data_IF_537260565270
#
_entry.id   IF_537260565270
#
_cell.length_a   1.000
_cell.length_b   1.000
_cell.length_c   1.000
_cell.angle_alpha   90.00
_cell.angle_beta   90.00
_cell.angle_gamma   90.00
#
_symmetry.space_group_name_H-M   'P 1'
#
loop_
_entity.id
_entity.type
_entity.pdbx_description
1 polymer ?
#
# COMPACT_ATOMS: atom_id res chain seq x y z
N UNK A 1 -18.39 22.91 18.90
CA UNK A 1 -17.33 22.47 19.21
C UNK A 1 -15.82 23.42 18.82
N UNK A 2 -14.74 23.89 19.19
CA UNK A 2 -13.36 24.27 18.67
C UNK A 2 -13.40 23.88 17.29
N UNK A 3 -12.90 24.53 16.29
CA UNK A 3 -11.96 23.91 14.96
C UNK A 3 -11.01 22.88 15.34
N UNK A 4 -10.31 22.14 14.98
CA UNK A 4 -9.42 21.49 14.84
C UNK A 4 -8.98 19.86 14.71
N UNK A 5 -8.38 18.93 15.01
CA UNK A 5 -8.23 17.45 15.33
C UNK A 5 -8.12 17.05 16.63
N UNK A 6 -9.24 16.04 17.06
CA UNK A 6 -9.51 15.38 18.24
C UNK A 6 -9.18 14.21 17.41
N UNK A 7 -8.41 13.62 18.96
CA UNK A 7 -8.02 12.11 19.00
C UNK A 7 -8.69 11.36 19.40
N UNK A 8 -9.49 10.27 19.95
CA UNK A 8 -10.27 9.47 20.76
C UNK A 8 -9.77 8.12 20.53
N UNK A 9 -10.88 7.18 21.69
CA UNK A 9 -10.29 5.26 22.23
C UNK A 9 -11.43 5.46 22.67
N UNK A 10 -12.20 4.16 21.75
CA UNK A 10 -12.80 3.40 22.63
C UNK A 10 -12.43 1.95 23.64
N UNK A 11 -12.39 2.38 24.89
CA UNK A 11 -12.11 1.14 25.73
C UNK A 11 -11.83 -0.32 25.54
N UNK A 12 -13.00 -0.67 24.50
CA UNK A 12 -13.27 -1.98 24.11
C UNK A 12 -15.24 -2.37 24.93
N UNK A 13 -15.32 -1.06 25.53
CA UNK A 13 -16.69 -1.23 26.20
C UNK A 13 -18.02 -2.06 25.09
N UNK A 14 -17.45 -1.90 24.03
CA UNK A 14 -18.42 -2.04 22.84
C UNK A 14 -18.13 -2.98 21.75
N UNK A 15 -17.02 -3.78 22.07
CA UNK A 15 -16.39 -4.76 21.23
C UNK A 15 -15.93 -6.11 22.31
N UNK A 16 -16.51 -7.13 21.71
CA UNK A 16 -16.30 -8.62 22.64
C UNK A 16 -14.86 -8.78 22.58
N UNK A 17 -13.63 -8.27 21.77
CA UNK A 17 -12.85 -8.85 21.74
C UNK A 17 -11.87 -7.76 23.00
N UNK A 18 -12.09 -6.96 23.60
CA UNK A 18 -11.27 -5.81 24.49
C UNK A 18 -10.00 -5.20 23.97
N UNK A 19 -10.33 -5.03 22.07
CA UNK A 19 -9.88 -4.19 21.59
C UNK A 19 -9.42 -2.87 21.54
N UNK A 20 -8.79 -2.07 21.73
CA UNK A 20 -9.25 -0.82 21.92
C UNK A 20 -8.99 -0.50 20.28
N UNK A 21 -10.11 0.51 20.20
CA UNK A 21 -10.42 1.39 18.57
C UNK A 21 -9.99 2.61 18.71
N UNK A 22 -9.45 3.03 18.12
CA UNK A 22 -8.86 4.80 18.29
C UNK A 22 -9.25 5.39 16.58
N UNK A 23 -10.25 6.77 16.74
CA UNK A 23 -10.41 7.89 15.97
C UNK A 23 -9.83 8.63 16.15
N UNK A 24 -9.94 9.25 15.26
CA UNK A 24 -9.55 11.03 14.71
C UNK A 24 -11.12 11.57 14.46
N UNK A 25 -11.25 12.84 14.55
CA UNK A 25 -11.86 13.89 14.22
C UNK A 25 -11.45 14.99 13.38
N UNK A 26 -11.82 15.79 12.32
CA UNK A 26 -11.45 16.81 11.89
C UNK A 26 -12.73 17.38 12.12
N UNK A 27 -13.05 18.57 12.45
CA UNK A 27 -13.65 19.40 12.95
C UNK A 27 -13.23 20.74 12.19
N UNK A 28 -14.05 21.21 11.22
CA UNK A 28 -13.72 23.25 10.16
C UNK A 28 -14.82 23.66 11.39
N UNK A 29 -14.17 25.10 11.44
CA UNK A 29 -14.90 25.88 11.47
C UNK A 29 -16.27 26.19 10.63
N UNK A 30 -16.09 26.02 9.76
CA UNK A 30 -17.17 25.73 8.11
C UNK A 30 -17.16 24.69 7.79
N UNK A 31 -17.84 24.05 7.32
CA UNK A 31 -17.96 22.85 6.15
C UNK A 31 -17.98 21.22 6.87
N UNK A 32 -17.33 20.22 5.93
CA UNK A 32 -17.90 19.15 6.54
C UNK A 32 -16.74 18.47 7.30
N UNK A 33 -17.78 17.85 8.69
CA UNK A 33 -16.37 16.54 9.12
C UNK A 33 -15.85 15.85 8.49
N UNK A 34 -15.23 15.49 8.81
CA UNK A 34 -14.15 14.43 8.84
C UNK A 34 -13.65 13.33 9.86
N UNK A 35 -14.49 12.11 9.88
CA UNK A 35 -14.09 11.10 10.79
C UNK A 35 -13.46 9.98 10.48
N UNK A 36 -12.23 9.93 11.10
CA UNK A 36 -10.90 8.23 10.51
C UNK A 36 -11.60 7.55 12.24
N UNK A 37 -11.65 6.09 11.85
CA UNK A 37 -12.31 5.03 12.79
C UNK A 37 -11.31 4.41 12.29
N UNK A 38 -10.87 3.13 13.49
CA UNK A 38 -10.20 1.66 13.11
C UNK A 38 -11.49 1.12 13.74
N UNK A 39 -12.05 -0.10 12.78
CA UNK A 39 -12.65 -1.35 13.26
C UNK A 39 -12.22 -2.50 13.82
N UNK A 40 -12.32 -3.41 14.36
CA UNK A 40 -12.02 -4.83 15.03
C UNK A 40 -11.21 -5.54 14.13
N UNK A 41 -11.18 -5.50 12.98
CA UNK A 41 -10.33 -6.33 12.02
C UNK A 41 -9.03 -5.19 11.10
N UNK A 42 -8.79 -4.18 12.38
CA UNK A 42 -7.54 -3.47 11.83
C UNK A 42 -8.02 -2.39 10.39
N UNK A 43 -8.76 -2.43 10.12
CA UNK A 43 -9.15 -1.77 8.92
C UNK A 43 -9.56 -0.01 9.35
N UNK A 44 -9.15 1.08 8.65
CA UNK A 44 -9.25 2.42 8.66
C UNK A 44 -10.46 2.65 7.94
N UNK A 45 -11.74 3.30 8.89
CA UNK A 45 -12.44 3.64 7.63
C UNK A 45 -12.81 5.36 7.77
N UNK A 46 -13.21 5.65 6.84
CA UNK A 46 -13.18 7.46 6.63
C UNK A 46 -14.91 7.53 6.82
N UNK A 47 -15.57 8.54 7.75
CA UNK A 47 -16.55 9.34 7.65
C UNK A 47 -17.14 10.62 7.26
N UNK A 48 -17.98 11.18 6.15
CA UNK A 48 -18.22 12.36 5.95
C UNK A 48 -19.20 12.54 6.23
N UNK A 49 -19.45 14.29 7.22
CA UNK A 49 -21.03 14.45 8.13
C UNK A 49 -21.64 13.22 8.49
N UNK A 50 -20.59 12.23 9.45
CA UNK A 50 -21.85 11.07 9.92
C UNK A 50 -22.31 10.18 9.21
N UNK A 51 -21.82 10.13 7.89
CA UNK A 51 -22.29 9.02 6.74
C UNK A 51 -22.22 8.18 6.95
N UNK A 52 -22.61 6.97 6.43
CA UNK A 52 -21.67 5.50 5.86
C UNK A 52 -20.36 5.52 6.21
N UNK A 53 -19.45 4.90 6.74
CA UNK A 53 -18.81 4.62 6.45
C UNK A 53 -17.81 3.94 5.53
N UNK A 54 -16.54 4.48 4.73
CA UNK A 54 -16.00 4.11 3.79
C UNK A 54 -14.41 3.72 3.60
N UNK A 55 -14.04 2.95 3.32
CA UNK A 55 -12.35 2.50 3.49
C UNK A 55 -11.18 3.87 3.08
N UNK A 56 -11.03 4.20 4.45
CA UNK A 56 -10.27 5.63 4.35
C UNK A 56 -9.23 6.08 2.94
N UNK A 57 -9.21 4.94 2.52
CA UNK A 57 -7.87 4.86 1.20
C UNK A 57 -8.92 5.65 0.06
N UNK A 58 -10.15 5.19 0.16
CA UNK A 58 -11.37 5.99 -0.81
C UNK A 58 -10.93 7.07 -1.16
N UNK A 59 -10.41 7.97 0.35
CA UNK A 59 -10.93 9.11 0.59
C UNK A 59 -9.05 9.42 0.04
N UNK A 60 -7.89 8.56 -0.04
CA UNK A 60 -6.45 9.11 -0.28
C UNK A 60 -6.71 8.65 -1.93
N UNK A 61 -7.26 8.16 -2.69
CA UNK A 61 -7.57 7.95 -3.91
C UNK A 61 -8.07 9.10 -4.87
N UNK A 62 -9.27 9.49 -4.13
CA UNK A 62 -9.78 10.68 -4.29
C UNK A 62 -9.19 12.20 -4.31
N UNK A 63 -8.33 11.87 -3.61
CA UNK A 63 -6.66 12.90 -3.49
C UNK A 63 -5.54 13.05 -4.79
N UNK A 64 -5.71 11.83 -5.34
CA UNK A 64 -4.89 11.40 -6.45
C UNK A 64 -3.93 10.50 -6.27
N UNK A 65 -3.80 9.84 -5.00
CA UNK A 65 -2.93 9.09 -4.93
C UNK A 65 -3.17 7.59 -5.12
N UNK A 66 -2.18 7.12 -6.38
CA UNK A 66 -2.12 5.48 -6.65
C UNK A 66 -2.09 4.53 -5.66
N UNK A 67 -2.39 3.44 -5.26
CA UNK A 67 -1.94 2.56 -4.69
C UNK A 67 -0.59 2.10 -4.54
N UNK A 68 0.54 2.69 -5.04
CA UNK A 68 1.38 2.44 -5.42
C UNK A 68 2.05 3.36 -4.32
N UNK A 69 1.70 4.70 -4.40
CA UNK A 69 1.45 6.54 -3.42
C UNK A 69 1.38 5.68 -2.32
N UNK A 70 0.11 5.61 -2.11
CA UNK A 70 -0.37 5.16 -0.70
C UNK A 70 0.84 4.32 -0.04
N UNK A 71 1.29 3.00 -0.89
CA UNK A 71 1.90 2.07 -0.11
C UNK A 71 3.25 3.06 0.49
N UNK A 72 3.96 3.45 -0.42
CA UNK A 72 5.07 4.26 0.30
C UNK A 72 5.09 5.40 0.93
N UNK A 73 4.19 5.84 1.65
CA UNK A 73 3.68 7.39 2.10
C UNK A 73 3.47 6.11 3.71
N UNK A 74 3.04 5.45 3.80
CA UNK A 74 2.57 4.66 4.67
C UNK A 74 3.78 3.63 5.74
N UNK A 75 4.41 3.24 4.55
CA UNK A 75 5.49 1.91 4.64
C UNK A 75 6.57 1.98 4.57
N UNK A 76 7.78 1.88 5.36
CA UNK A 76 9.15 1.21 4.84
C UNK A 76 9.24 0.16 3.66
N UNK A 77 10.11 -0.24 2.91
CA UNK A 77 10.27 -1.76 2.38
C UNK A 77 11.38 -2.12 1.80
N UNK A 78 11.66 -3.52 1.93
CA UNK A 78 12.80 -4.57 2.00
C UNK A 78 12.63 -5.33 0.29
N UNK A 79 14.31 -4.30 -0.23
CA UNK A 79 13.97 -5.47 -1.45
C UNK A 79 14.40 -6.75 -1.56
N UNK A 80 13.91 -7.90 -1.90
CA UNK A 80 14.36 -9.29 -2.12
C UNK A 80 14.83 -9.77 -3.08
N UNK A 81 16.29 -10.42 -2.85
CA UNK A 81 16.57 -10.88 -4.05
C UNK A 81 16.56 -12.44 -3.92
N UNK A 82 15.70 -12.66 -5.31
CA UNK A 82 14.95 -14.50 -5.28
C UNK A 82 16.37 -14.80 -6.10
N UNK A 83 16.93 -16.10 -5.30
CA UNK A 83 17.66 -17.09 -6.10
C UNK A 83 16.89 -18.50 -5.89
N UNK A 84 17.32 -19.33 -6.33
CA UNK A 84 16.46 -20.84 -6.26
C UNK A 84 15.49 -21.21 -5.40
N UNK A 85 16.12 -20.97 -4.37
CA UNK A 85 15.32 -21.66 -2.93
C UNK A 85 15.77 -20.90 -1.65
N UNK A 86 16.47 -19.72 -2.26
CA UNK A 86 16.64 -18.70 -1.09
C UNK A 86 16.64 -17.16 -1.67
N UNK A 87 16.37 -16.37 -0.32
CA UNK A 87 16.21 -14.88 -0.73
C UNK A 87 17.18 -14.13 0.08
N UNK A 88 17.88 -13.34 -0.76
CA UNK A 88 18.68 -11.90 -0.01
C UNK A 88 17.87 -11.17 0.27
N UNK A 89 18.11 -10.36 1.83
CA UNK A 89 17.52 -9.03 1.88
C UNK A 89 18.82 -8.42 2.70
N UNK A 90 18.86 -7.07 2.60
CA UNK A 90 19.39 -6.40 3.24
C UNK A 90 20.04 -6.67 4.76
N UNK A 91 20.85 -6.80 5.44
CA UNK A 91 20.70 -6.77 7.19
C UNK A 91 20.40 -5.34 7.73
N UNK A 92 19.16 -5.24 8.17
CA UNK A 92 18.84 -4.27 8.92
C UNK A 92 18.66 -4.44 10.39
N UNK A 93 19.68 -4.30 11.64
CA UNK A 93 19.75 -4.97 12.76
C UNK A 93 18.25 -4.44 13.90
N UNK A 94 17.70 -3.10 13.07
CA UNK A 94 16.80 -2.62 14.49
C UNK A 94 15.65 -3.34 13.69
N UNK A 95 15.53 -3.86 12.72
CA UNK A 95 14.22 -5.22 12.61
C UNK A 95 14.00 -5.85 12.57
N UNK A 96 15.09 -6.74 12.91
CA UNK A 96 15.55 -8.35 13.96
C UNK A 96 15.53 -8.34 15.13
N UNK A 97 15.61 -7.24 16.11
CA UNK A 97 16.17 -7.56 17.49
C UNK A 97 14.47 -7.48 18.15
N UNK A 98 14.46 -9.08 18.30
CA UNK A 98 13.31 -8.84 19.72
C UNK A 98 12.13 -9.84 18.03
N UNK A 99 12.78 -10.23 17.11
CA UNK A 99 11.62 -11.01 16.36
C UNK A 99 12.07 -12.90 16.26
N UNK A 100 10.82 -13.01 15.83
CA UNK A 100 11.25 -14.84 15.89
C UNK A 100 10.76 -14.90 14.41
N UNK A 101 12.10 -15.43 13.37
CA UNK A 101 11.84 -15.81 12.20
C UNK A 101 11.30 -17.62 12.26
N UNK A 102 10.50 -17.75 11.32
CA UNK A 102 10.24 -19.13 10.90
C UNK A 102 11.11 -19.74 10.34
N UNK A 103 12.30 -19.48 9.49
CA UNK A 103 13.38 -19.50 8.59
C UNK A 103 14.57 -19.56 9.83
N UNK A 104 15.96 -19.98 8.99
CA UNK A 104 16.94 -19.79 9.92
C UNK A 104 17.56 -18.54 9.32
N UNK A 105 18.32 -17.50 9.81
CA UNK A 105 19.33 -16.35 9.33
C UNK A 105 20.47 -16.95 9.29
N UNK A 106 20.93 -16.77 7.65
CA UNK A 106 22.04 -16.98 7.36
C UNK A 106 23.19 -15.91 6.46
N UNK A 107 24.66 -15.74 7.05
CA UNK A 107 25.16 -15.19 6.06
C UNK A 107 26.30 -15.91 5.33
N UNK A 108 26.27 -15.89 4.04
CA UNK A 108 26.77 -16.81 3.30
C UNK A 108 26.23 -18.39 3.35
N UNK A 109 27.18 -19.17 3.84
CA UNK A 109 26.76 -20.46 4.11
C UNK A 109 26.63 -21.01 5.58
N UNK A 110 26.80 -19.98 6.39
CA UNK A 110 27.22 -20.02 8.17
C UNK A 110 25.39 -19.68 8.47
N UNK A 111 24.77 -20.43 9.50
CA UNK A 111 23.51 -20.48 10.32
C UNK A 111 23.89 -19.16 11.55
N UNK A 112 23.62 -18.08 11.59
CA UNK A 112 23.46 -17.26 12.81
C UNK A 112 22.29 -17.34 13.58
N UNK A 113 21.26 -17.36 13.04
CA UNK A 113 20.12 -17.77 13.80
C UNK A 113 19.31 -18.74 13.61
N UNK A 114 18.77 -19.70 14.07
CA UNK A 114 18.02 -20.96 14.06
C UNK A 114 16.65 -20.73 13.63
N UNK A 115 15.58 -21.23 12.63
CA UNK A 115 14.56 -21.31 12.82
C UNK A 115 13.49 -21.07 14.22
N UNK A 116 12.54 -20.43 14.68
CA UNK A 116 11.93 -20.23 15.82
C UNK A 116 12.35 -19.52 16.95
N UNK A 117 14.18 -19.74 16.47
CA UNK A 117 14.51 -18.79 17.93
C UNK A 117 14.62 -17.43 18.00
N UNK A 118 14.03 -16.77 19.16
CA UNK A 118 14.11 -15.06 19.09
C UNK A 118 15.27 -14.77 18.93
N UNK A 119 15.32 -13.75 18.44
CA UNK A 119 17.02 -12.68 17.86
C UNK A 119 17.10 -11.93 19.54
N UNK A 120 18.04 -12.34 19.73
CA UNK A 120 18.74 -11.40 20.56
C UNK A 120 19.26 -10.74 20.64
N UNK A 121 19.86 -9.46 21.32
CA UNK A 121 21.06 -8.42 21.09
C UNK A 121 22.60 -9.13 20.95
N UNK A 122 22.26 -10.14 21.48
CA UNK A 122 24.12 -11.22 20.96
C UNK A 122 23.79 -11.16 19.17
N UNK A 123 22.86 -11.69 19.18
CA UNK A 123 22.62 -12.20 18.04
C UNK A 123 22.62 -11.28 16.80
N UNK A 124 22.03 -9.89 16.93
CA UNK A 124 22.37 -8.66 15.97
C UNK A 124 23.91 -8.08 16.51
N UNK A 125 24.67 -8.43 17.44
CA UNK A 125 26.25 -8.21 17.68
C UNK A 125 26.90 -8.83 16.24
N UNK A 126 26.66 -9.89 16.71
CA UNK A 126 27.54 -11.43 15.95
C UNK A 126 27.06 -10.71 14.76
N UNK A 127 25.68 -11.00 13.81
CA UNK A 127 25.43 -10.27 12.80
C UNK A 127 26.73 -9.42 12.19
N UNK A 128 26.14 -7.84 13.11
CA UNK A 128 26.73 -6.82 12.93
C UNK A 128 28.42 -6.91 12.63
N UNK A 129 29.00 -7.65 13.66
CA UNK A 129 30.28 -7.95 13.07
C UNK A 129 31.00 -8.38 12.18
N UNK A 130 29.75 -9.71 11.35
CA UNK A 130 30.58 -10.46 10.44
C UNK A 130 30.58 -9.35 9.17
N UNK A 131 30.09 -8.17 9.72
CA UNK A 131 30.37 -7.39 8.19
C UNK A 131 29.26 -7.07 6.83
N UNK A 132 28.43 -8.31 7.34
CA UNK A 132 27.53 -8.57 6.00
C UNK A 132 26.60 -7.53 5.57
N UNK A 133 26.56 -7.06 4.61
CA UNK A 133 25.82 -5.62 3.88
C UNK A 133 23.76 -6.80 3.82
N UNK A 134 24.49 -7.97 3.63
CA UNK A 134 22.99 -8.74 3.03
C UNK A 134 22.78 -9.98 3.93
N UNK A 135 21.55 -10.49 4.69
CA UNK A 135 21.37 -11.99 4.93
C UNK A 135 20.64 -12.67 4.37
N UNK A 136 20.79 -14.19 3.75
CA UNK A 136 19.95 -15.47 3.49
C UNK A 136 19.03 -15.79 4.40
N UNK A 137 18.16 -15.82 3.73
CA UNK A 137 16.54 -16.55 4.27
C UNK A 137 16.34 -17.66 3.44
N UNK A 138 15.45 -18.68 3.68
CA UNK A 138 14.65 -19.42 3.11
C UNK A 138 13.58 -18.97 2.04
N UNK A 139 13.47 -19.37 0.28
CA UNK A 139 12.33 -18.62 0.05
C UNK A 139 10.60 -18.94 1.19
N UNK A 140 10.68 -19.45 1.93
CA UNK A 140 9.07 -19.60 2.41
C UNK A 140 9.04 -18.49 3.27
N UNK A 141 10.29 -17.32 3.86
CA UNK A 141 10.03 -16.31 4.21
C UNK A 141 9.23 -15.29 3.56
N UNK A 142 9.01 -15.40 2.76
CA UNK A 142 7.93 -14.23 1.42
C UNK A 142 6.56 -15.07 1.84
N UNK A 143 6.10 -15.95 2.04
CA UNK A 143 4.71 -16.43 2.37
C UNK A 143 4.72 -15.43 3.50
N UNK A 144 3.35 -14.37 2.77
CA UNK A 144 3.05 -13.59 4.05
C UNK A 144 3.35 -12.30 3.72
N UNK A 145 4.06 -12.16 3.24
CA UNK A 145 4.99 -11.03 2.43
C UNK A 145 3.98 -10.10 1.94
N UNK A 146 3.63 -8.86 1.78
CA UNK A 146 2.85 -8.22 0.74
C UNK A 146 3.86 -7.32 -0.32
N UNK A 147 3.42 -7.64 -1.77
CA UNK A 147 4.06 -6.74 -2.70
C UNK A 147 3.92 -5.41 -2.34
N UNK A 148 4.90 -4.46 -2.52
CA UNK A 148 4.96 -3.03 -2.63
C UNK A 148 4.79 -2.64 -4.09
N UNK A 149 5.06 -3.10 -4.97
CA UNK A 149 4.86 -2.77 -6.30
C UNK A 149 4.25 -3.64 -7.34
N UNK A 150 3.35 -2.75 -8.24
CA UNK A 150 3.21 -3.74 -9.15
C UNK A 150 4.28 -4.81 -9.72
N UNK A 151 4.23 -6.47 -9.70
CA UNK A 151 5.15 -7.44 -10.91
C UNK A 151 4.40 -7.31 -12.19
N UNK A 152 5.74 -7.09 -12.60
CA UNK A 152 5.54 -7.37 -15.04
C UNK A 152 6.27 -8.97 -15.07
N UNK A 153 5.56 -9.39 -15.74
CA UNK A 153 5.94 -10.69 -16.37
C UNK A 153 7.81 -10.25 -17.46
N UNK A 154 8.66 -10.72 -17.42
CA UNK A 154 9.49 -10.35 -18.42
C UNK A 154 9.30 -10.89 -19.99
N UNK A 155 7.83 -11.28 -20.61
CA UNK A 155 7.35 -11.62 -21.51
C UNK A 155 6.24 -10.59 -21.97
N UNK A 156 5.66 -9.84 -20.91
CA UNK A 156 4.99 -8.56 -21.42
C UNK A 156 5.55 -7.59 -21.78
N UNK A 157 6.64 -7.00 -21.63
CA UNK A 157 7.39 -6.28 -21.90
C UNK A 157 7.63 -5.79 -23.15
N UNK A 158 7.34 -6.76 -24.28
CA UNK A 158 7.88 -6.42 -25.74
C UNK A 158 6.57 -7.06 -26.30
N UNK A 159 5.58 -6.07 -26.74
CA UNK A 159 4.85 -7.04 -28.30
C UNK A 159 5.03 -7.16 -29.12
N UNK A 160 4.98 -8.05 -29.85
CA UNK A 160 5.20 -7.58 -31.78
C UNK A 160 4.10 -6.98 -32.83
N UNK A 161 4.92 -5.66 -32.85
CA UNK A 161 3.36 -4.93 -33.66
C UNK A 161 3.76 -4.99 -34.82
N UNK A 162 3.09 -5.24 -36.06
CA UNK A 162 3.17 -5.28 -37.30
C UNK A 162 3.11 -3.66 -37.69
N UNK A 163 4.28 -3.63 -37.98
CA UNK A 163 4.30 -1.96 -38.64
C UNK A 163 4.27 -2.16 -40.55
N UNK A 164 3.82 -1.40 -40.49
CA UNK A 164 3.61 -1.34 -42.93
C UNK A 164 4.55 0.19 -42.27
N UNK A 165 5.60 -0.70 -43.57
CA UNK A 165 6.59 0.72 -44.51
C UNK A 165 5.96 0.99 -45.59
N UNK A 166 6.20 1.98 -45.79
CA UNK A 166 5.65 2.17 -47.22
C UNK A 166 6.66 2.62 -48.27
N UNK A 167 7.46 1.38 -48.87
CA UNK A 167 8.63 2.33 -49.74
C UNK A 167 8.50 3.42 -50.69
N UNK A 168 9.21 4.58 -50.20
CA UNK A 168 8.65 5.61 -50.90
C UNK A 168 9.03 5.79 -52.20
N UNK A 169 9.78 5.00 -52.91
CA UNK A 169 9.82 4.56 -54.24
C UNK A 169 9.58 3.76 -55.01
N UNK A 170 8.93 2.88 -54.80
CA UNK A 170 7.86 1.75 -55.30
C UNK A 170 7.02 1.54 -54.83
N UNK A 171 6.53 2.50 -53.93
CA UNK A 171 4.94 2.54 -53.23
C UNK A 171 4.20 0.59 -52.41
N UNK A 172 5.44 0.06 -52.64
CA UNK A 172 5.47 -1.58 -52.13
C UNK A 172 5.32 -1.08 -50.50
N UNK A 173 3.87 -1.85 -49.57
CA UNK A 173 4.00 -2.06 -48.81
C UNK A 173 4.40 -3.36 -47.60
N UNK A 174 5.53 -2.95 -47.16
CA UNK A 174 5.97 -4.74 -46.35
C UNK A 174 5.59 -4.35 -45.02
N UNK A 175 5.32 -5.41 -44.43
CA UNK A 175 5.18 -5.45 -43.13
C UNK A 175 6.12 -6.05 -42.50
N UNK A 176 6.87 -5.50 -41.54
CA UNK A 176 8.26 -5.77 -40.86
C UNK A 176 7.65 -5.81 -39.25
N UNK A 177 7.72 -7.18 -38.87
CA UNK A 177 7.51 -7.28 -37.11
C UNK A 177 8.13 -6.35 -36.23
N UNK A 178 7.89 -5.69 -35.45
CA UNK A 178 8.75 -4.99 -34.74
C UNK A 178 8.33 -5.01 -33.57
N UNK A 179 9.15 -5.57 -32.32
CA UNK A 179 8.92 -5.35 -30.86
C UNK A 179 8.90 -3.83 -30.31
N UNK A 180 7.93 -3.95 -30.05
CA UNK A 180 7.45 -2.66 -29.03
C UNK A 180 6.90 -3.26 -27.71
N UNK A 181 7.18 -1.83 -26.80
CA UNK A 181 6.65 -2.12 -25.15
C UNK A 181 5.26 -1.80 -25.53
N UNK A 182 4.57 -2.90 -24.81
CA UNK A 182 3.18 -2.56 -24.67
C UNK A 182 2.51 -1.29 -24.37
N UNK A 183 1.79 -0.25 -24.09
CA UNK A 183 1.60 0.84 -23.67
C UNK A 183 1.15 0.87 -22.59
N UNK A 184 0.14 -0.16 -22.01
CA UNK A 184 -0.27 -0.31 -20.72
C UNK A 184 -0.41 -2.42 -20.42
N UNK A 185 0.98 -2.63 -20.38
CA UNK A 185 0.79 -4.09 -19.53
C UNK A 185 0.26 -4.55 -18.72
N UNK A 186 -0.58 -5.15 -18.32
CA UNK A 186 -1.09 -5.99 -17.23
C UNK A 186 -0.09 -6.27 -16.40
N UNK A 187 0.00 -6.00 -15.30
CA UNK A 187 0.82 -6.50 -13.93
C UNK A 187 0.75 -7.89 -13.94
N UNK A 188 0.90 -8.48 -13.59
CA UNK A 188 1.13 -10.05 -13.27
C UNK A 188 0.95 -10.29 -11.85
N UNK A 189 1.03 -9.63 -11.02
CA UNK A 189 0.73 -9.04 -9.64
C UNK A 189 0.48 -7.85 -9.71
N UNK A 190 -0.29 -7.67 -9.07
CA UNK A 190 -0.67 -5.89 -8.48
C UNK A 190 0.25 -5.53 -7.18
N UNK A 191 0.49 -4.32 -6.98
CA UNK A 191 0.73 -4.05 -5.73
C UNK A 191 -0.30 -4.06 -4.45
N UNK A 192 0.21 -4.53 -3.00
CA UNK A 192 -0.48 -4.78 -2.20
C UNK A 192 -1.17 -6.62 -1.99
N UNK A 193 -0.31 -7.26 -3.15
CA UNK A 193 -0.56 -8.74 -2.98
C UNK A 193 -0.29 -9.41 -1.80
N UNK A 194 -0.97 -10.06 -1.27
CA UNK A 194 0.02 -11.18 -0.36
C UNK A 194 -0.02 -12.63 -0.69
N UNK A 195 1.67 -12.52 -0.70
CA UNK A 195 2.29 -13.67 -1.10
C UNK A 195 2.04 -15.16 -0.55
N UNK A 196 1.54 -15.78 -1.24
CA UNK A 196 1.04 -17.31 -0.97
C UNK A 196 1.72 -18.56 -1.53
N UNK A 197 1.54 -19.83 -1.42
CA UNK A 197 2.60 -20.73 -1.84
C UNK A 197 2.13 -20.62 -3.65
N UNK A 198 1.11 -20.06 -3.93
CA UNK A 198 0.45 -20.10 -5.47
C UNK A 198 1.39 -18.63 -6.16
N UNK A 199 1.45 -17.76 -5.59
CA UNK A 199 2.12 -16.42 -6.17
C UNK A 199 3.79 -16.49 -6.00
N UNK A 200 4.13 -17.23 -4.96
CA UNK A 200 5.42 -17.41 -4.99
C UNK A 200 6.25 -19.06 -6.04
N UNK A 201 5.00 -19.37 -6.35
CA UNK A 201 5.17 -20.16 -7.85
C UNK A 201 5.19 -19.91 -8.76
N UNK A 202 4.41 -18.90 -9.09
CA UNK A 202 4.12 -18.34 -10.28
C UNK A 202 5.38 -17.10 -10.52
N UNK A 203 5.77 -16.59 -9.16
CA UNK A 203 7.07 -15.51 -9.54
C UNK A 203 8.17 -16.63 -10.08
N UNK A 204 8.81 -17.53 -9.49
CA UNK A 204 9.46 -18.51 -9.67
C UNK A 204 9.69 -18.64 -11.10
N UNK A 205 8.03 -19.14 -11.80
CA UNK A 205 7.70 -19.72 -13.09
C UNK A 205 8.73 -18.74 -14.05
N UNK A 206 7.94 -17.26 -13.64
CA UNK A 206 8.13 -16.45 -14.44
C UNK A 206 9.63 -15.79 -14.53
N UNK A 207 10.70 -16.20 -13.66
CA UNK A 207 11.75 -16.00 -13.58
C UNK A 207 12.19 -14.26 -12.73
N UNK A 208 11.29 -14.07 -11.87
CA UNK A 208 11.69 -12.75 -11.13
C UNK A 208 12.26 -13.18 -10.34
N UNK A 209 13.25 -12.30 -10.52
CA UNK A 209 14.65 -12.10 -9.31
C UNK A 209 15.10 -10.87 -8.08
N UNK A 210 14.02 -10.39 -8.34
CA UNK A 210 13.84 -8.87 -7.17
C UNK A 210 11.98 -8.76 -6.72
N UNK A 211 12.33 -8.61 -5.74
CA UNK A 211 10.64 -8.33 -5.27
C UNK A 211 10.96 -7.47 -3.92
N UNK A 212 10.00 -6.08 -4.32
CA UNK A 212 9.98 -5.09 -3.06
C UNK A 212 8.60 -5.45 -2.54
N UNK A 213 8.85 -5.50 -1.30
CA UNK A 213 7.81 -6.08 0.09
C UNK A 213 7.75 -4.94 1.13
N UNK A 214 6.43 -4.59 1.42
CA UNK A 214 6.30 -3.85 2.53
C UNK A 214 6.58 -4.31 3.69
N UNK A 215 7.64 -3.42 4.88
CA UNK A 215 8.29 -4.11 5.69
C UNK A 215 6.58 -3.48 7.03
N UNK A 216 5.82 -4.57 7.22
CA UNK A 216 5.31 -4.86 8.89
C UNK A 216 5.81 -4.95 10.09
N UNK A 217 5.29 -4.44 10.82
CA UNK A 217 5.88 -4.91 12.27
C UNK A 217 4.65 -4.57 13.13
N UNK A 218 4.07 -5.44 13.89
CA UNK A 218 2.66 -5.06 14.32
C UNK A 218 2.86 -4.48 15.67
N UNK A 219 4.41 -4.00 16.33
CA UNK A 219 4.83 -3.54 16.87
C UNK A 219 4.26 -1.53 16.85
N UNK A 220 4.74 -1.44 15.38
CA UNK A 220 5.30 0.31 15.06
C UNK A 220 4.55 -0.05 13.81
N UNK A 221 4.40 -0.42 12.95
CA UNK A 221 4.02 -0.26 11.56
C UNK A 221 2.79 -1.53 11.21
N UNK A 222 1.53 -1.54 11.61
CA UNK A 222 0.55 -2.70 11.53
C UNK A 222 0.36 -2.70 10.16
N UNK A 223 -0.05 -3.79 9.50
CA UNK A 223 -0.80 -4.14 8.24
C UNK A 223 -2.56 -2.82 7.91
N UNK A 224 -2.30 -2.20 8.77
CA UNK A 224 -4.09 -1.14 8.48
C UNK A 224 -4.29 -0.76 6.89
N UNK A 225 -3.34 -0.14 6.54
CA UNK A 225 -3.62 0.69 5.22
C UNK A 225 -3.18 -0.60 4.50
N UNK A 226 -2.87 -1.45 4.09
CA UNK A 226 -2.46 -2.77 3.54
C UNK A 226 -4.23 -3.96 3.48
N UNK A 227 -4.52 -3.72 4.73
CA UNK A 227 -6.12 -4.36 4.70
C UNK A 227 -6.87 -3.72 4.52
N UNK A 228 -6.79 -2.36 4.66
CA UNK A 228 -7.96 -1.03 4.36
C UNK A 228 -7.70 -1.47 2.89
N UNK A 229 -6.46 -0.98 2.13
CA UNK A 229 -6.56 -1.22 0.36
C UNK A 229 -7.08 -2.53 -0.11
N UNK A 230 -7.42 -3.79 0.65
CA UNK A 230 -7.77 -4.70 0.18
C UNK A 230 -9.40 -5.02 0.31
N UNK A 231 -9.86 -4.03 1.18
CA UNK A 231 -11.21 -4.15 1.44
C UNK A 231 -11.99 -2.60 0.51
N UNK A 232 -11.15 -2.17 0.16
CA UNK A 232 -11.31 -1.06 -1.35
C UNK A 232 -11.66 -1.46 -2.49
N UNK A 233 -13.27 -1.19 -2.92
CA UNK A 233 -13.54 -1.32 -3.94
C UNK A 233 -13.19 -0.91 -5.08
N UNK A 234 -12.25 0.17 -4.99
CA UNK A 234 -12.21 1.16 -6.12
C UNK A 234 -10.75 1.13 -6.38
N UNK A 235 -10.37 1.64 -7.49
CA UNK A 235 -9.21 0.73 -8.16
C UNK A 235 -8.08 2.44 -8.67
N UNK A 236 -8.86 3.56 -8.94
CA UNK A 236 -8.43 4.89 -8.81
C UNK A 236 -9.40 6.10 -8.78
N UNK A 237 -8.72 7.46 -9.11
CA UNK A 237 -9.60 8.49 -8.70
C UNK A 237 -10.82 8.78 -9.04
N UNK A 238 -11.11 8.66 -10.28
CA UNK A 238 -12.46 7.99 -10.48
C UNK A 238 -13.32 7.72 -10.08
N UNK A 239 -12.94 6.23 -9.94
CA UNK A 239 -13.67 5.62 -8.68
C UNK A 239 -14.13 5.75 -7.75
N UNK A 240 -13.04 6.45 -6.95
CA UNK A 240 -12.91 6.66 -5.22
C UNK A 240 -13.66 8.23 -5.57
N UNK A 241 -14.26 8.56 -6.30
CA UNK A 241 -14.96 10.07 -6.13
C UNK A 241 -16.44 10.17 -6.27
N UNK A 242 -16.49 8.81 -7.55
CA UNK A 242 -17.57 8.35 -7.81
C UNK A 242 -18.28 7.47 -6.58
N UNK A 243 -17.95 6.68 -5.76
CA UNK A 243 -17.72 6.28 -4.67
C UNK A 243 -18.20 7.24 -3.49
N UNK A 244 -17.59 8.17 -3.62
CA UNK A 244 -18.17 9.43 -2.32
C UNK A 244 -18.91 10.02 -2.80
N UNK A 245 -19.07 10.44 -3.92
CA UNK A 245 -20.93 10.94 -4.18
C UNK A 245 -22.25 10.03 -4.07
N UNK A 246 -21.63 8.70 -4.70
CA UNK A 246 -22.72 7.58 -4.35
C UNK A 246 -23.14 7.58 -2.68
N UNK A 247 -22.31 7.69 -1.97
CA UNK A 247 -22.37 8.17 -0.34
C UNK A 247 -23.30 9.43 0.00
N UNK A 248 -22.19 10.24 -0.64
CA UNK A 248 -23.05 11.64 0.02
C UNK A 248 -24.69 11.98 -1.16
N UNK A 249 -24.93 11.66 -1.80
CA UNK A 249 -25.89 12.13 -2.66
C UNK A 249 -26.19 10.15 -2.94
N UNK A 250 -27.04 9.75 -2.61
CA UNK A 250 -27.99 8.41 -2.31
C UNK A 250 -29.31 8.56 -3.37
N UNK A 251 -29.23 7.78 -4.60
CA UNK A 251 -29.94 7.61 -5.89
C UNK A 251 -29.82 8.51 -7.15
N UNK A 252 -28.79 9.52 -6.79
CA UNK A 252 -28.18 10.30 -8.07
C UNK A 252 -27.44 9.47 -8.88
N UNK A 253 -27.43 9.78 -10.01
CA UNK A 253 -26.51 9.00 -10.88
C UNK A 253 -25.62 10.09 -10.91
N UNK A 254 -24.32 9.48 -10.41
CA UNK A 254 -23.07 10.01 -11.03
C UNK A 254 -22.78 10.38 -12.25
N UNK A 255 -22.11 11.33 -12.32
CA UNK A 255 -20.95 11.89 -13.73
C UNK A 255 -19.58 12.07 -13.62
N UNK A 256 -19.03 12.04 -13.72
CA UNK A 256 -17.33 12.27 -13.87
C UNK A 256 -17.33 14.24 -13.38
N UNK A 257 -18.07 14.86 -13.82
CA UNK A 257 -18.03 16.13 -13.40
C UNK A 257 -18.91 16.79 -12.17
N UNK A 258 -19.88 15.72 -12.19
CA UNK A 258 -20.77 16.24 -10.57
C UNK A 258 -19.80 15.78 -9.34
N UNK A 259 -18.97 14.14 -9.78
CA UNK A 259 -18.31 13.45 -8.26
C UNK A 259 -17.40 14.38 -8.29
N UNK A 260 -16.70 15.26 -9.17
CA UNK A 260 -15.35 15.79 -8.81
C UNK A 260 -15.67 17.76 -8.55
N UNK A 261 -16.77 17.95 -8.87
CA UNK A 261 -17.29 18.79 -8.25
C UNK A 261 -18.12 18.86 -6.58
N UNK A 262 -18.60 17.71 -6.01
CA UNK A 262 -18.55 17.68 -5.14
C UNK A 262 -17.83 17.31 -3.91
N UNK A 263 -16.61 16.64 -4.70
CA UNK A 263 -15.31 16.29 -3.29
C UNK A 263 -14.87 17.84 -3.47
N UNK A 264 -14.38 18.91 -4.31
CA UNK A 264 -13.68 20.08 -4.46
C UNK A 264 -14.33 20.77 -3.86
N UNK A 265 -16.16 20.70 -3.51
CA UNK A 265 -16.27 21.79 -2.51
C UNK A 265 -16.62 21.41 -0.95
N UNK A 266 -16.55 19.97 -0.63
CA UNK A 266 -16.74 19.49 0.41
C UNK A 266 -15.81 19.99 1.11
N UNK A 267 -14.27 20.16 0.64
CA UNK A 267 -12.47 20.19 1.83
C UNK A 267 -11.68 21.52 0.89
N UNK A 268 -12.05 21.91 -0.30
CA UNK A 268 -11.30 22.55 -1.26
C UNK A 268 -11.88 24.16 -1.73
N UNK A 269 -12.97 23.59 -1.25
CA UNK A 269 -14.08 25.61 -1.95
C UNK A 269 -13.50 26.38 -0.93
N UNK A 270 -12.91 27.23 -0.82
CA UNK A 270 -12.21 28.04 0.11
C UNK A 270 -14.08 28.83 0.66
N UNK A 271 -15.12 28.97 0.00
CA UNK A 271 -16.41 29.68 0.58
C UNK A 271 -17.65 28.67 1.21
N UNK A 272 -16.77 27.31 1.21
CA UNK A 272 -17.65 25.81 1.53
C UNK A 272 -17.00 25.82 3.00
N UNK A 273 -15.80 25.28 2.78
CA UNK A 273 -14.63 24.55 3.80
C UNK A 273 -13.54 25.63 4.33
N UNK A 274 -13.56 25.97 5.51
CA UNK A 274 -12.59 26.56 6.29
C UNK A 274 -12.12 26.43 7.79
N UNK A 275 -11.15 25.99 8.16
CA UNK A 275 -10.53 25.34 9.35
C UNK A 275 -10.65 26.39 9.98
N UNK A 276 -10.25 27.86 9.95
CA UNK A 276 -10.06 29.06 10.83
C UNK A 276 -8.50 28.80 11.03
N UNK A 277 -7.57 30.02 11.23
CA UNK A 277 -6.38 30.17 11.76
C UNK A 277 -6.45 29.32 12.97
N UNK A 278 -7.01 29.09 14.15
CA UNK A 278 -7.31 28.63 15.31
C UNK A 278 -7.59 27.19 15.15
N UNK A 279 -8.21 26.32 14.24
CA UNK A 279 -8.38 25.09 13.54
C UNK A 279 -7.35 24.57 12.96
N UNK A 280 -6.21 25.36 12.17
CA UNK A 280 -4.70 25.06 11.72
C UNK A 280 -3.91 24.85 12.64
N UNK A 281 -4.03 25.99 13.78
CA UNK A 281 -3.08 26.07 14.67
C UNK A 281 -3.42 25.14 15.79
N UNK A 282 -4.30 24.47 15.87
CA UNK A 282 -5.00 23.42 16.59
C UNK A 282 -4.06 21.72 16.00
N UNK A 283 -4.35 21.64 14.70
CA UNK A 283 -4.06 21.02 13.81
C UNK A 283 -2.80 20.32 14.25
N UNK A 284 -2.08 21.83 13.71
CA UNK A 284 -0.40 21.42 13.37
C UNK A 284 0.20 21.57 15.01
N UNK A 285 -0.49 21.41 15.97
CA UNK A 285 0.04 20.97 16.88
C UNK A 285 0.22 19.60 17.33
N UNK A 286 -0.62 18.64 16.70
CA UNK A 286 -1.21 17.47 16.80
C UNK A 286 -0.77 16.53 16.08
N UNK A 287 0.14 16.62 15.13
CA UNK A 287 0.43 16.46 13.95
C UNK A 287 1.83 16.75 14.13
#
# INVERSE_FOLDING_TARGET
RSPGVFYDHDKGKTHSSGKVLYSARIIPYRGSWLDFEFDPKDILFSRIDRRRKIPATIMLRALGMSTEEIISEFYETDTYKIDKDSVKVALVPERLRGETLPVDIKVKSKVYVEAGKRITARHIKELTSSKASEITLSEEFLIGKVLAEDIYSTSDKEIEVEKENIDKETGEVKKKKVKEKAKDPEPLFKANTEIDEEVLSQIKENEIKELKCLYINELVKGPYISNTLRVDPTSNRLEALVEIYRMMRPGEPPTKDSAETLFNNLFFNEERYDLSEVGRMKFNRRL
#
